data_IF_647906562697
#
_entry.id   IF_647906562697
#
_cell.length_a   1.000
_cell.length_b   1.000
_cell.length_c   1.000
_cell.angle_alpha   90.00
_cell.angle_beta   90.00
_cell.angle_gamma   90.00
#
_symmetry.space_group_name_H-M   'P 1'
#
loop_
_entity.id
_entity.type
_entity.pdbx_description
1 polymer ?
#
# COMPACT_ATOMS: atom_id res chain seq x y z
N UNK A 1 2.63 -23.83 -3.88
CA UNK A 1 2.57 -23.20 -3.22
C UNK A 1 2.41 -21.79 -4.78
N UNK A 2 1.01 -21.10 -4.32
CA UNK A 2 0.77 -19.97 -5.05
C UNK A 2 0.83 -19.75 -6.31
N UNK A 3 -0.49 -19.90 -6.89
CA UNK A 3 -0.81 -19.77 -8.63
C UNK A 3 -0.58 -18.11 -9.22
N UNK A 4 -0.68 -17.23 -7.90
CA UNK A 4 -0.70 -15.73 -7.97
C UNK A 4 0.89 -15.82 -7.50
N UNK A 5 1.45 -15.56 -8.88
CA UNK A 5 3.22 -14.51 -9.03
C UNK A 5 3.14 -13.30 -9.79
N UNK A 6 4.08 -12.84 -9.59
CA UNK A 6 4.21 -11.82 -10.74
C UNK A 6 5.72 -11.40 -10.49
N UNK A 7 5.88 -11.20 -11.92
CA UNK A 7 7.76 -10.84 -11.88
C UNK A 7 7.40 -9.20 -11.89
N UNK A 8 8.60 -8.93 -10.86
CA UNK A 8 9.05 -7.66 -11.22
C UNK A 8 9.91 -6.90 -12.43
N UNK A 9 10.11 -5.62 -11.81
CA UNK A 9 11.44 -4.77 -12.64
C UNK A 9 12.40 -5.29 -13.20
N UNK A 10 12.88 -5.83 -11.84
CA UNK A 10 14.54 -6.58 -11.79
C UNK A 10 14.64 -7.86 -12.27
N UNK A 11 13.07 -8.46 -12.94
CA UNK A 11 13.33 -9.97 -13.27
C UNK A 11 12.73 -10.90 -12.04
N UNK A 12 12.72 -10.39 -10.61
CA UNK A 12 12.47 -11.20 -9.74
C UNK A 12 10.67 -11.73 -9.65
N UNK A 13 10.61 -13.19 -9.20
CA UNK A 13 9.56 -13.36 -9.52
C UNK A 13 8.99 -13.53 -7.98
N UNK A 14 7.65 -13.32 -7.17
CA UNK A 14 7.40 -12.84 -5.96
C UNK A 14 5.90 -13.38 -6.08
N UNK A 15 5.25 -14.13 -5.10
CA UNK A 15 3.75 -14.37 -4.65
C UNK A 15 3.11 -12.86 -5.12
N UNK A 16 1.82 -12.45 -5.69
CA UNK A 16 1.05 -11.41 -5.72
C UNK A 16 0.64 -10.79 -4.91
N UNK A 17 1.38 -10.70 -3.84
CA UNK A 17 1.05 -10.42 -2.20
C UNK A 17 2.09 -9.46 -1.69
N UNK A 18 1.91 -7.85 -1.23
CA UNK A 18 3.22 -7.77 -0.15
C UNK A 18 2.01 -7.69 1.21
N UNK A 19 2.89 -7.00 1.95
CA UNK A 19 2.83 -6.73 3.19
C UNK A 19 3.13 -4.95 2.95
N UNK A 20 1.54 -4.37 3.65
CA UNK A 20 1.66 -2.91 3.83
C UNK A 20 2.00 -2.29 5.39
N UNK A 21 3.09 -1.53 5.82
CA UNK A 21 3.46 -1.62 7.00
C UNK A 21 3.26 -0.50 7.60
N UNK A 22 1.94 0.08 7.02
CA UNK A 22 1.23 1.24 7.74
C UNK A 22 0.96 1.20 9.62
N UNK A 23 0.18 -0.39 9.42
CA UNK A 23 -0.26 -0.18 10.64
C UNK A 23 0.52 -0.53 12.08
N UNK A 24 1.81 -0.79 11.53
CA UNK A 24 3.12 -1.22 12.38
C UNK A 24 3.73 0.19 12.62
N UNK A 25 3.32 1.21 12.14
CA UNK A 25 4.14 2.61 12.05
C UNK A 25 4.31 3.43 13.76
N UNK A 26 3.16 2.81 14.19
CA UNK A 26 2.56 3.73 15.36
C UNK A 26 2.26 4.83 15.45
N UNK A 27 2.28 5.78 16.59
CA UNK A 27 1.63 7.12 16.54
C UNK A 27 2.24 8.02 15.48
N UNK A 28 1.13 8.96 14.69
CA UNK A 28 1.55 10.15 13.70
C UNK A 28 0.40 10.78 13.91
N UNK A 29 0.37 12.41 13.90
CA UNK A 29 -0.40 13.12 14.11
C UNK A 29 0.18 14.31 13.29
N UNK A 30 -1.34 15.16 12.50
CA UNK A 30 -1.30 16.74 12.19
C UNK A 30 -2.08 17.00 12.88
N UNK A 31 -1.54 18.44 14.25
CA UNK A 31 -1.94 18.81 14.97
C UNK A 31 -2.51 17.98 16.14
N UNK A 32 -4.23 18.09 16.47
CA UNK A 32 -4.45 16.85 17.30
C UNK A 32 -5.33 15.72 16.57
N UNK A 33 -4.64 15.83 14.64
CA UNK A 33 -5.67 15.02 14.04
C UNK A 33 -4.85 13.71 14.18
N UNK A 34 -5.13 12.28 14.27
CA UNK A 34 -4.51 10.86 13.94
C UNK A 34 -4.54 10.81 12.45
N UNK A 35 -3.32 10.97 12.58
CA UNK A 35 -2.94 9.92 10.68
C UNK A 35 -2.17 8.70 10.90
N UNK A 36 -2.28 7.94 11.67
CA UNK A 36 -1.80 6.55 12.28
C UNK A 36 -3.35 5.87 12.85
N UNK A 37 -2.92 4.40 12.86
CA UNK A 37 -3.40 3.37 13.55
C UNK A 37 -3.67 2.93 14.82
N UNK A 38 -3.08 4.15 15.50
CA UNK A 38 -3.01 4.05 17.44
C UNK A 38 -1.70 3.75 17.84
N UNK A 39 -1.55 3.33 19.11
CA UNK A 39 -0.32 2.66 19.33
C UNK A 39 0.39 1.46 19.33
N UNK A 40 1.19 0.58 18.85
CA UNK A 40 1.90 -0.59 18.44
C UNK A 40 2.56 -1.45 19.45
N UNK A 41 2.91 -2.68 18.77
CA UNK A 41 3.72 -3.71 19.94
C UNK A 41 4.41 -3.87 18.72
N UNK A 42 5.90 -3.51 19.26
CA UNK A 42 6.92 -4.07 18.16
C UNK A 42 7.29 -5.32 18.27
N UNK A 43 6.94 -6.13 19.13
CA UNK A 43 7.33 -7.40 19.10
C UNK A 43 6.25 -8.09 18.61
N UNK A 44 5.31 -7.59 18.62
CA UNK A 44 4.30 -8.39 17.49
C UNK A 44 4.59 -8.39 15.73
N UNK A 45 4.80 -7.31 15.95
CA UNK A 45 5.07 -6.53 14.68
C UNK A 45 6.45 -7.39 14.17
N UNK A 46 7.47 -7.56 14.70
CA UNK A 46 8.51 -8.31 14.27
C UNK A 46 8.10 -9.64 14.37
N UNK A 47 7.16 -10.39 15.31
CA UNK A 47 6.89 -11.71 14.88
C UNK A 47 6.07 -11.80 13.21
N UNK A 48 4.69 -10.55 13.45
CA UNK A 48 4.34 -10.73 12.06
C UNK A 48 4.98 -10.61 10.89
N UNK A 49 5.86 -10.17 10.69
CA UNK A 49 6.94 -9.65 9.62
C UNK A 49 7.82 -11.11 9.52
N UNK A 50 8.32 -11.84 10.85
CA UNK A 50 9.10 -13.04 10.49
C UNK A 50 7.74 -13.96 9.93
N UNK A 51 6.48 -14.32 10.31
CA UNK A 51 5.56 -15.16 9.80
C UNK A 51 5.34 -14.87 8.72
N UNK A 52 5.23 -13.61 7.92
CA UNK A 52 5.44 -13.18 6.30
C UNK A 52 6.50 -13.97 5.79
N UNK A 53 7.34 -13.59 6.25
CA UNK A 53 8.84 -14.18 5.42
C UNK A 53 8.57 -15.81 5.25
N UNK A 54 8.44 -16.34 6.51
CA UNK A 54 7.98 -18.27 6.75
C UNK A 54 6.99 -18.29 5.47
N UNK A 55 6.14 -17.65 5.37
CA UNK A 55 5.31 -18.01 4.10
C UNK A 55 5.45 -17.57 2.80
N UNK A 56 6.42 -16.97 2.84
CA UNK A 56 7.15 -16.50 1.13
C UNK A 56 6.28 -15.18 0.86
N UNK A 57 6.44 -14.23 1.48
CA UNK A 57 6.21 -12.82 1.41
C UNK A 57 7.44 -12.51 0.96
N UNK A 58 8.24 -11.40 0.12
CA UNK A 58 8.95 -10.96 -0.19
C UNK A 58 8.61 -9.11 -0.59
N UNK A 59 7.94 -8.93 -1.07
CA UNK A 59 7.86 -7.50 -0.93
C UNK A 59 6.69 -6.97 0.58
N UNK A 60 7.49 -5.85 0.98
CA UNK A 60 6.72 -5.11 2.24
C UNK A 60 7.02 -3.68 1.83
N UNK A 61 5.87 -2.83 1.56
CA UNK A 61 5.99 -1.29 1.42
C UNK A 61 5.76 -0.82 2.65
N UNK A 62 6.11 0.13 3.28
CA UNK A 62 6.44 1.70 4.06
C UNK A 62 6.25 2.34 3.57
N UNK A 63 6.53 3.62 4.13
CA UNK A 63 6.84 5.36 3.99
C UNK A 63 7.97 5.53 5.02
N UNK A 64 8.44 6.79 5.09
CA UNK A 64 9.39 7.54 6.04
C UNK A 64 8.22 8.35 6.89
N UNK A 65 7.30 8.89 6.55
CA UNK A 65 6.11 9.36 7.67
C UNK A 65 5.71 8.24 8.14
N UNK A 66 5.59 7.02 8.15
CA UNK A 66 4.65 5.76 8.97
C UNK A 66 5.30 5.66 10.43
N UNK A 67 4.67 6.73 11.10
CA UNK A 67 5.06 6.59 12.13
C UNK A 67 6.50 7.57 12.99
N UNK A 68 6.74 8.56 12.04
CA UNK A 68 7.65 9.28 11.61
C UNK A 68 9.03 8.46 11.55
N UNK A 69 8.93 7.81 11.00
CA UNK A 69 9.99 6.68 10.77
C UNK A 69 10.26 5.44 10.89
N UNK A 70 9.51 4.65 12.41
CA UNK A 70 9.17 4.23 13.10
C UNK A 70 8.78 2.67 12.31
N UNK A 71 8.14 2.89 11.46
CA UNK A 71 8.11 1.58 10.06
C UNK A 71 9.29 0.92 9.61
N UNK A 72 10.13 2.32 9.00
CA UNK A 72 11.32 1.82 8.93
C UNK A 72 11.84 1.20 9.56
N UNK A 73 12.08 1.53 10.77
CA UNK A 73 13.55 1.26 11.51
C UNK A 73 13.19 -0.20 12.23
N UNK A 74 11.92 -0.66 12.36
CA UNK A 74 11.13 -1.96 12.98
C UNK A 74 11.62 -2.97 11.18
N UNK A 75 11.27 -2.32 10.06
CA UNK A 75 11.63 -3.23 8.89
C UNK A 75 13.41 -3.27 8.58
N UNK A 76 14.08 -2.07 8.95
CA UNK A 76 15.68 -2.32 8.88
C UNK A 76 15.95 -2.89 10.00
N UNK A 77 15.35 -3.11 11.14
CA UNK A 77 15.92 -4.03 12.14
C UNK A 77 15.39 -5.81 12.03
N UNK A 78 14.10 -5.75 10.90
CA UNK A 78 13.49 -7.26 10.90
C UNK A 78 14.57 -7.59 9.64
N UNK A 79 14.88 -7.02 8.71
CA UNK A 79 15.47 -7.07 7.35
C UNK A 79 16.48 -6.73 6.72
N UNK A 80 17.67 -6.51 7.75
CA UNK A 80 18.33 -5.71 6.93
C UNK A 80 19.78 -7.08 6.60
N UNK A 81 19.72 -8.22 6.72
CA UNK A 81 19.99 -9.19 6.65
C UNK A 81 19.71 -10.30 5.20
N UNK A 82 18.48 -10.07 4.65
CA UNK A 82 17.51 -10.58 3.52
C UNK A 82 17.57 -9.72 2.34
N UNK A 83 18.62 -10.07 1.27
CA UNK A 83 18.85 -9.89 0.42
C UNK A 83 17.85 -10.61 -0.91
N UNK A 84 16.57 -11.02 -0.43
CA UNK A 84 15.92 -11.83 -1.29
C UNK A 84 14.33 -11.51 -1.08
N UNK A 85 14.34 -10.04 -0.38
CA UNK A 85 13.19 -9.17 -0.26
C UNK A 85 13.05 -7.96 -1.07
N UNK A 86 12.06 -7.42 -1.40
CA UNK A 86 11.84 -6.32 -1.74
C UNK A 86 11.62 -5.19 -0.92
N UNK A 87 12.55 -4.22 -0.19
CA UNK A 87 11.46 -3.04 0.29
C UNK A 87 11.29 -1.92 -0.54
N UNK A 88 9.99 -1.38 -0.56
CA UNK A 88 9.44 -0.05 -1.11
C UNK A 88 9.02 0.77 0.19
N UNK A 89 9.70 2.03 -0.09
CA UNK A 89 9.56 3.10 1.02
C UNK A 89 9.03 4.19 0.05
N UNK A 90 8.96 5.34 0.70
CA UNK A 90 8.09 6.69 0.12
C UNK A 90 8.53 8.07 0.70
N UNK A 91 8.70 9.00 -0.17
CA UNK A 91 9.49 10.18 0.62
C UNK A 91 8.49 11.31 0.12
N UNK A 92 8.46 12.37 0.62
CA UNK A 92 7.36 13.43 -0.12
C UNK A 92 6.99 14.35 1.18
N UNK A 93 6.33 13.77 2.72
CA UNK A 93 6.22 14.19 3.28
C UNK A 93 6.93 14.28 4.69
N UNK A 94 6.76 15.66 4.81
CA UNK A 94 7.67 16.10 6.14
C UNK A 94 7.50 15.72 7.82
N UNK A 95 8.14 15.48 8.77
CA UNK A 95 8.16 15.39 9.71
C UNK A 95 8.75 15.53 10.85
N UNK A 96 8.21 15.33 12.42
CA UNK A 96 9.56 15.57 13.47
C UNK A 96 9.65 14.29 14.28
N UNK A 97 10.57 13.67 14.22
CA UNK A 97 10.63 12.53 14.42
C UNK A 97 10.85 12.16 16.27
N UNK A 98 10.32 13.23 16.85
CA UNK A 98 10.82 13.54 18.65
C UNK A 98 8.96 13.77 18.53
N UNK A 99 8.12 14.89 17.79
CA UNK A 99 7.02 14.75 18.75
C UNK A 99 6.30 13.98 17.48
N UNK A 100 6.09 13.28 16.51
CA UNK A 100 5.37 12.05 15.84
C UNK A 100 4.72 13.28 14.93
N UNK A 101 5.06 14.71 14.88
CA UNK A 101 4.03 15.60 13.93
C UNK A 101 4.12 15.28 12.54
N UNK A 102 3.29 15.65 11.81
CA UNK A 102 3.11 16.54 10.22
C UNK A 102 3.94 17.43 10.03
N UNK A 103 4.88 18.13 9.49
CA UNK A 103 5.13 19.50 9.12
C UNK A 103 4.74 19.56 7.39
N UNK A 104 3.66 19.19 6.68
CA UNK A 104 3.39 19.35 5.40
C UNK A 104 4.29 18.07 4.60
N UNK A 105 4.64 18.80 3.34
CA UNK A 105 5.41 18.12 2.34
C UNK A 105 6.39 19.35 1.57
N UNK A 106 7.49 18.28 0.82
CA UNK A 106 8.25 19.03 -0.04
C UNK A 106 9.05 17.58 -1.27
N UNK A 107 9.10 18.50 -2.12
CA UNK A 107 9.27 17.95 -3.46
C UNK A 107 10.51 18.67 -4.01
N UNK A 108 11.43 18.95 -3.38
CA UNK A 108 12.72 19.81 -3.73
C UNK A 108 13.94 18.93 -3.48
N UNK A 109 14.67 18.85 -4.71
CA UNK A 109 15.54 18.04 -4.93
C UNK A 109 16.74 17.60 -3.60
N UNK A 110 16.52 18.60 -2.71
CA UNK A 110 17.62 18.96 -1.69
C UNK A 110 16.74 18.08 -0.64
N UNK A 111 15.57 18.04 -0.68
CA UNK A 111 14.89 17.24 0.42
C UNK A 111 15.06 15.73 -0.33
N UNK A 112 14.40 15.45 -1.33
CA UNK A 112 14.39 14.20 -1.52
C UNK A 112 15.88 13.22 -1.29
N UNK A 113 16.94 13.84 -1.60
CA UNK A 113 18.42 13.45 -0.93
C UNK A 113 18.06 13.05 -0.09
N UNK A 114 18.15 14.39 1.23
CA UNK A 114 18.01 14.10 2.17
C UNK A 114 17.56 13.01 2.90
N UNK A 115 15.77 12.97 2.58
CA UNK A 115 14.95 11.65 2.90
C UNK A 115 15.39 10.23 2.70
N UNK A 116 15.75 10.07 1.46
CA UNK A 116 16.31 9.12 0.85
C UNK A 116 17.54 8.51 1.85
N UNK A 117 18.73 9.30 2.19
CA UNK A 117 19.71 8.97 3.03
C UNK A 117 19.23 8.51 4.54
N UNK A 118 17.88 9.38 4.99
CA UNK A 118 17.61 9.04 6.43
C UNK A 118 16.89 7.85 6.22
N UNK A 119 16.00 7.47 4.83
CA UNK A 119 15.06 6.07 4.91
C UNK A 119 16.14 4.78 4.88
N UNK A 120 17.60 5.08 3.84
CA UNK A 120 18.77 4.01 3.83
C UNK A 120 19.14 3.49 5.15
N UNK A 121 19.22 4.63 6.44
CA UNK A 121 19.98 4.72 7.66
C UNK A 121 19.12 3.82 8.45
N UNK A 122 17.38 3.87 8.22
CA UNK A 122 16.43 3.44 8.96
C UNK A 122 16.55 1.86 8.82
N UNK A 123 16.48 1.98 7.16
CA UNK A 123 16.47 0.84 6.68
C UNK A 123 17.57 -0.35 7.02
N UNK A 124 18.46 0.32 7.54
CA UNK A 124 19.95 -0.63 7.07
C UNK A 124 20.02 -0.97 6.02
N UNK A 125 20.11 0.00 5.12
CA UNK A 125 20.57 -1.13 3.62
C UNK A 125 21.06 0.28 2.77
N UNK A 126 22.04 -0.21 1.82
CA UNK A 126 22.67 0.56 1.14
C UNK A 126 22.03 1.43 -0.15
N UNK A 127 21.18 0.42 -0.62
CA UNK A 127 20.38 0.70 -1.62
C UNK A 127 18.69 0.68 -1.28
N UNK A 128 18.05 1.30 -1.54
CA UNK A 128 16.10 1.00 -1.59
C UNK A 128 15.86 0.51 -2.90
N UNK A 129 14.82 -0.69 -2.81
CA UNK A 129 14.71 -1.40 -4.05
C UNK A 129 13.87 -0.62 -4.48
N UNK A 130 12.77 0.11 -3.89
CA UNK A 130 11.50 0.96 -4.82
C UNK A 130 11.73 2.12 -3.98
N UNK A 131 11.87 3.21 -4.42
CA UNK A 131 11.44 4.25 -3.81
C UNK A 131 10.40 5.53 -4.10
N UNK A 132 9.15 5.71 -3.99
CA UNK A 132 7.71 5.91 -4.14
C UNK A 132 7.37 7.76 -3.71
N UNK A 133 7.40 8.46 -4.82
CA UNK A 133 6.59 9.86 -4.34
C UNK A 133 5.23 9.45 -4.11
N UNK A 134 5.11 10.55 -2.54
CA UNK A 134 4.60 10.34 -1.87
C UNK A 134 3.21 11.61 -1.43
N UNK A 135 3.35 12.35 -2.51
CA UNK A 135 2.44 13.54 -2.46
C UNK A 135 1.56 13.13 -4.08
N UNK A 136 0.08 13.18 -3.30
CA UNK A 136 -0.94 12.59 -4.77
C UNK A 136 -1.14 13.35 -5.85
N UNK A 137 -1.07 14.35 -5.09
CA UNK A 137 -1.60 15.68 -5.66
C UNK A 137 -0.43 16.61 -6.30
N UNK A 138 0.41 16.19 -6.70
CA UNK A 138 1.38 16.79 -7.23
C UNK A 138 1.61 17.50 -8.20
N UNK A 139 1.90 18.39 -8.83
CA UNK A 139 1.44 19.37 -10.31
C UNK A 139 2.45 18.26 -11.10
N UNK A 140 2.46 18.15 -12.10
CA UNK A 140 2.89 17.23 -13.04
C UNK A 140 4.34 17.91 -14.06
N UNK A 141 3.83 19.17 -14.19
CA UNK A 141 5.07 20.46 -14.67
C UNK A 141 6.05 19.88 -13.12
N UNK A 142 5.72 20.42 -12.23
CA UNK A 142 6.86 20.48 -10.67
C UNK A 142 7.40 19.08 -10.73
N UNK A 143 6.52 18.07 -11.16
CA UNK A 143 7.42 16.86 -10.76
C UNK A 143 8.20 16.23 -11.87
N UNK A 144 8.81 16.83 -13.18
CA UNK A 144 9.80 16.74 -13.90
C UNK A 144 11.12 16.51 -12.82
N UNK A 145 11.02 17.86 -12.17
CA UNK A 145 12.41 17.95 -11.41
C UNK A 145 12.67 16.80 -10.04
N UNK A 146 11.34 16.36 -9.94
CA UNK A 146 11.36 15.19 -9.02
C UNK A 146 11.94 14.03 -9.30
N UNK A 147 11.70 13.52 -10.59
CA UNK A 147 12.01 12.42 -11.22
C UNK A 147 13.31 12.26 -12.10
N UNK A 148 13.54 14.00 -12.58
CA UNK A 148 15.02 13.93 -12.93
C UNK A 148 16.39 13.47 -11.62
N UNK A 149 15.25 13.79 -10.23
CA UNK A 149 16.14 13.69 -9.05
C UNK A 149 16.46 12.18 -8.36
N UNK A 150 15.47 11.62 -9.17
CA UNK A 150 15.20 10.15 -8.31
C UNK A 150 15.84 9.55 -9.99
N UNK A 151 15.95 9.88 -11.13
CA UNK A 151 17.11 9.15 -11.72
C UNK A 151 18.28 9.37 -11.16
N UNK A 152 19.05 10.71 -11.29
CA UNK A 152 20.25 10.45 -10.26
C UNK A 152 20.48 10.14 -9.24
N UNK A 153 19.70 9.79 -8.31
CA UNK A 153 19.84 8.78 -6.87
C UNK A 153 19.97 7.06 -7.84
N UNK A 154 18.83 7.00 -8.75
CA UNK A 154 19.48 5.29 -9.12
C UNK A 154 20.61 5.01 -9.69
N UNK A 155 21.02 6.42 -11.19
CA UNK A 155 22.63 6.02 -11.56
C UNK A 155 23.67 6.01 -10.32
N UNK A 156 23.56 6.85 -8.89
CA UNK A 156 24.23 6.31 -7.88
C UNK A 156 24.12 5.28 -7.32
N UNK A 157 23.11 4.46 -7.42
CA UNK A 157 23.26 2.68 -6.52
C UNK A 157 22.07 3.21 -5.17
N UNK A 158 21.36 4.65 -5.66
CA UNK A 158 20.86 4.70 -3.68
C UNK A 158 19.39 4.05 -3.62
N UNK A 159 19.12 3.94 -5.02
CA UNK A 159 17.92 3.54 -5.14
C UNK A 159 17.93 2.33 -6.57
N UNK A 160 17.30 1.78 -6.33
CA UNK A 160 17.04 0.52 -7.64
C UNK A 160 16.15 0.96 -8.94
N UNK A 161 15.11 1.35 -8.27
CA UNK A 161 14.04 1.71 -9.01
C UNK A 161 13.00 2.90 -8.61
N UNK A 162 12.15 3.81 -9.05
CA UNK A 162 11.25 4.62 -8.23
C UNK A 162 9.61 4.37 -8.78
N UNK A 163 9.04 5.25 -8.33
CA UNK A 163 7.18 5.42 -8.85
C UNK A 163 6.39 6.23 -8.03
N UNK A 164 5.50 6.53 -8.30
CA UNK A 164 4.43 7.47 -7.76
C UNK A 164 3.14 6.87 -6.97
N UNK A 165 2.91 7.46 -5.82
CA UNK A 165 1.97 7.21 -4.79
C UNK A 165 0.60 8.15 -5.54
N UNK A 166 -0.15 7.66 -6.62
CA UNK A 166 -1.18 8.35 -7.12
C UNK A 166 -2.02 8.03 -7.42
N UNK A 167 -3.27 8.70 -7.26
CA UNK A 167 -4.45 8.01 -7.82
C UNK A 167 -5.01 8.44 -9.38
N UNK A 168 -4.30 9.46 -9.47
CA UNK A 168 -4.67 9.90 -11.05
C UNK A 168 -3.85 9.43 -12.27
N UNK A 169 -4.47 8.44 -12.79
CA UNK A 169 -3.62 8.13 -13.92
C UNK A 169 -2.91 8.81 -14.76
N UNK A 170 -3.25 9.99 -15.09
CA UNK A 170 -2.69 10.93 -16.32
C UNK A 170 -0.94 11.55 -15.56
N UNK A 171 -1.04 11.69 -14.14
CA UNK A 171 0.79 11.61 -13.65
C UNK A 171 1.56 10.41 -13.85
N UNK A 172 0.13 9.04 -13.71
CA UNK A 172 1.28 7.83 -13.77
C UNK A 172 1.74 7.83 -15.37
N UNK A 173 0.72 8.35 -16.14
CA UNK A 173 1.06 8.14 -17.90
C UNK A 173 2.14 9.19 -18.44
N UNK A 174 2.17 10.46 -17.53
CA UNK A 174 2.78 11.63 -17.87
C UNK A 174 4.54 10.72 -17.40
N UNK A 175 4.76 10.20 -16.79
CA UNK A 175 6.40 9.14 -16.61
C UNK A 175 6.94 8.34 -16.59
N UNK A 176 5.58 7.39 -16.98
CA UNK A 176 5.74 5.85 -17.18
C UNK A 176 6.53 5.34 -18.21
N UNK A 177 7.30 6.04 -19.09
CA UNK A 177 8.37 5.76 -20.25
C UNK A 177 9.64 6.21 -19.54
N UNK A 178 9.72 6.79 -18.34
CA UNK A 178 10.82 6.90 -17.85
C UNK A 178 11.42 5.21 -17.35
N UNK A 179 13.32 5.13 -17.72
CA UNK A 179 13.42 3.60 -17.75
C UNK A 179 13.68 3.33 -16.46
N UNK A 180 13.46 4.23 -14.97
CA UNK A 180 13.40 4.01 -13.83
C UNK A 180 11.73 4.14 -13.18
N UNK A 181 10.68 4.52 -14.00
CA UNK A 181 9.51 4.52 -13.98
C UNK A 181 8.98 3.15 -14.06
N UNK A 182 8.66 2.72 -12.50
CA UNK A 182 8.41 1.00 -13.08
C UNK A 182 7.40 0.70 -12.24
N UNK A 183 6.60 1.65 -10.93
CA UNK A 183 5.40 1.04 -10.31
C UNK A 183 4.73 2.46 -10.28
N UNK A 184 2.94 2.23 -10.26
CA UNK A 184 2.25 2.77 -9.51
C UNK A 184 1.76 2.35 -8.45
N UNK A 185 1.27 3.14 -6.96
CA UNK A 185 0.68 2.89 -6.10
C UNK A 185 -0.32 3.75 -6.09
N UNK A 186 -1.56 2.99 -5.57
CA UNK A 186 -3.07 3.90 -6.42
C UNK A 186 -3.77 2.71 -5.06
N UNK A 187 -4.97 3.66 -5.00
CA UNK A 187 -6.29 2.97 -3.90
C UNK A 187 -6.77 2.17 -5.46
N UNK A 188 -6.90 0.49 -4.93
CA UNK A 188 -7.92 -0.48 -5.35
C UNK A 188 -7.94 -1.64 -4.44
N UNK A 189 -9.86 -1.65 -4.42
CA UNK A 189 -10.15 -2.76 -3.80
C UNK A 189 -11.72 -2.65 -4.63
N UNK A 190 -12.78 -3.86 -4.28
CA UNK A 190 -13.65 -4.06 -4.80
C UNK A 190 -15.21 -3.09 -4.78
N UNK A 191 -15.17 -1.85 -3.58
CA UNK A 191 -15.90 -1.29 -3.45
C UNK A 191 -15.48 0.41 -4.19
N UNK A 192 -14.11 0.42 -4.23
CA UNK A 192 -13.56 1.45 -4.93
C UNK A 192 -12.55 1.03 -6.28
N UNK A 193 -12.67 0.82 -7.55
CA UNK A 193 -12.32 0.09 -8.39
C UNK A 193 -11.74 1.32 -9.18
N UNK A 194 -10.56 0.90 -9.75
CA UNK A 194 -10.02 2.42 -10.35
C UNK A 194 -9.57 1.76 -12.21
N UNK A 195 -10.20 1.61 -12.97
CA UNK A 195 -10.51 1.01 -14.34
C UNK A 195 -9.49 2.02 -14.77
N UNK A 196 -9.76 2.91 -14.91
CA UNK A 196 -8.49 4.12 -16.23
C UNK A 196 -7.12 4.32 -15.74
N UNK A 197 -7.11 3.35 -14.22
CA UNK A 197 -5.38 3.30 -13.57
C UNK A 197 -5.07 2.16 -14.03
N UNK A 198 -5.51 0.82 -13.69
CA UNK A 198 -5.34 -0.10 -14.43
C UNK A 198 -5.27 -0.07 -16.01
N UNK A 199 -5.59 0.39 -17.12
CA UNK A 199 -5.22 0.77 -18.27
C UNK A 199 -4.22 1.24 -18.49
N UNK A 200 -3.59 1.99 -17.97
CA UNK A 200 -2.40 3.24 -17.62
C UNK A 200 -1.37 1.97 -17.45
N UNK A 201 -1.38 1.12 -16.07
CA UNK A 201 -0.67 0.18 -15.75
C UNK A 201 -0.12 -0.84 -16.65
N UNK A 202 -1.72 -1.45 -17.55
CA UNK A 202 -1.14 -2.30 -18.50
C UNK A 202 -0.72 -2.08 -19.95
N UNK A 203 -0.81 -0.72 -20.47
CA UNK A 203 -0.85 -0.27 -21.45
C UNK A 203 1.10 -0.10 -21.68
N UNK A 204 1.76 0.04 -20.12
CA UNK A 204 2.79 0.35 -19.41
C UNK A 204 4.01 -0.30 -19.19
N UNK A 205 3.03 -1.75 -18.81
CA UNK A 205 3.75 -2.65 -18.37
C UNK A 205 4.13 -2.62 -16.73
N UNK A 206 3.69 -1.52 -16.04
CA UNK A 206 3.84 -1.19 -14.92
C UNK A 206 3.58 -1.97 -13.53
N UNK A 207 3.79 -2.33 -12.26
CA UNK A 207 3.73 -2.73 -11.30
C UNK A 207 2.18 -1.81 -10.41
N UNK A 208 1.13 -2.26 -10.45
CA UNK A 208 0.12 -1.65 -9.66
C UNK A 208 -0.06 -2.19 -8.76
N UNK A 209 0.86 -1.85 -7.67
CA UNK A 209 0.60 -1.49 -5.73
C UNK A 209 -0.41 -0.84 -5.36
N UNK A 210 -1.24 -1.81 -5.09
CA UNK A 210 -2.77 -1.60 -4.56
C UNK A 210 -2.83 -1.14 -3.08
N UNK A 211 -2.55 0.13 -2.90
CA UNK A 211 -3.00 0.60 -0.83
C UNK A 211 -4.76 0.55 -0.93
N UNK A 212 -4.53 0.44 0.41
CA UNK A 212 -6.25 0.17 0.75
C UNK A 212 -7.15 -1.34 0.37
N UNK A 213 -6.48 -2.37 -0.09
CA UNK A 213 -6.89 -3.34 -0.64
C UNK A 213 -7.90 -3.75 0.01
N UNK A 214 -8.14 -3.88 1.51
CA UNK A 214 -9.09 -3.91 2.18
C UNK A 214 -10.18 -2.71 2.80
N UNK A 215 -10.28 -1.27 1.84
CA UNK A 215 -10.82 -0.68 2.21
C UNK A 215 -10.85 0.09 3.78
N UNK A 216 -9.55 0.47 3.94
CA UNK A 216 -9.23 0.50 5.31
C UNK A 216 -9.98 -0.65 6.33
N UNK A 217 -9.86 -1.68 6.39
CA UNK A 217 -10.53 -2.53 7.20
C UNK A 217 -12.21 -2.93 7.10
N UNK A 218 -12.67 -2.22 6.36
CA UNK A 218 -13.92 -2.68 6.06
C UNK A 218 -14.47 -4.00 5.30
N UNK A 219 -13.36 -4.28 4.57
CA UNK A 219 -13.56 -5.45 3.37
C UNK A 219 -12.98 -6.88 5.12
N UNK A 220 -12.74 -6.93 5.80
CA UNK A 220 -12.59 -7.53 6.94
C UNK A 220 -13.84 -8.05 7.66
N UNK A 221 -15.25 -7.28 7.39
CA UNK A 221 -16.08 -7.65 7.99
C UNK A 221 -16.34 -7.22 9.79
N UNK A 222 -15.23 -6.53 10.48
CA UNK A 222 -15.05 -6.68 11.86
C UNK A 222 -15.76 -5.14 11.91
N UNK A 223 -16.21 -4.31 11.17
CA UNK A 223 -16.39 -2.94 11.42
C UNK A 223 -17.95 -2.71 11.53
N UNK A 224 -18.99 -3.60 11.34
CA UNK A 224 -19.97 -3.87 10.95
C UNK A 224 -20.91 -2.94 11.98
N UNK A 225 -20.76 -3.24 12.97
CA UNK A 225 -21.34 -2.12 14.54
C UNK A 225 -20.83 -1.70 15.54
N UNK A 226 -19.16 -1.37 15.26
CA UNK A 226 -18.08 -1.12 15.83
C UNK A 226 -17.78 0.75 16.15
N UNK A 227 -18.17 1.48 16.85
CA UNK A 227 -17.25 2.92 17.07
C UNK A 227 -16.03 2.68 17.19
N UNK A 228 -15.51 3.43 16.28
CA UNK A 228 -13.99 3.45 16.37
C UNK A 228 -13.11 4.42 17.61
N UNK A 229 -11.92 3.81 17.96
CA UNK A 229 -11.55 4.56 18.87
C UNK A 229 -10.79 6.12 18.44
N UNK A 230 -11.01 7.28 19.44
CA UNK A 230 -11.15 8.92 18.65
C UNK A 230 -9.43 8.45 18.55
N UNK A 231 -8.12 7.94 18.61
CA UNK A 231 -6.73 7.84 18.14
C UNK A 231 -6.92 7.06 16.82
N UNK A 232 -7.47 6.19 16.33
CA UNK A 232 -7.70 5.60 14.90
C UNK A 232 -8.28 6.64 13.96
N UNK A 233 -7.10 6.53 12.83
CA UNK A 233 -6.79 7.89 11.75
C UNK A 233 -8.38 7.63 10.67
N UNK A 234 -9.53 6.44 10.82
CA UNK A 234 -10.37 6.46 10.74
C UNK A 234 -11.70 7.65 11.44
N UNK A 235 -11.08 7.23 12.86
CA UNK A 235 -12.04 8.59 13.58
C UNK A 235 -12.08 10.19 12.93
N UNK A 236 -10.31 10.41 12.15
CA UNK A 236 -10.03 11.47 11.68
C UNK A 236 -10.76 12.88 11.17
N UNK A 237 -11.80 11.89 10.49
CA UNK A 237 -12.75 12.94 9.58
C UNK A 237 -11.82 13.68 8.62
N UNK A 238 -10.31 13.45 8.03
CA UNK A 238 -10.06 13.56 7.29
C UNK A 238 -10.31 13.56 5.87
N UNK A 239 -10.27 14.62 4.71
CA UNK A 239 -10.64 14.66 3.98
C UNK A 239 -10.18 13.61 2.66
N UNK A 240 -9.37 13.09 2.88
CA UNK A 240 -9.34 12.11 1.90
C UNK A 240 -9.59 10.22 2.46
N UNK A 241 -10.17 10.33 4.01
CA UNK A 241 -10.74 8.98 4.21
C UNK A 241 -12.40 9.17 3.42
N UNK A 242 -12.57 8.08 2.85
CA UNK A 242 -13.21 7.71 2.01
C UNK A 242 -14.71 6.50 2.38
N UNK A 243 -14.18 5.90 3.05
CA UNK A 243 -15.32 4.69 3.81
C UNK A 243 -15.73 4.76 5.07
N UNK A 244 -15.05 5.93 6.15
CA UNK A 244 -15.27 6.24 7.30
C UNK A 244 -15.99 7.87 7.29
N UNK A 245 -16.88 8.08 8.29
CA UNK A 245 -16.76 9.32 8.73
C UNK A 245 -17.23 9.42 10.18
N UNK A 246 -16.91 10.13 11.23
CA UNK A 246 -17.39 10.30 12.35
C UNK A 246 -16.97 9.07 13.13
N UNK A 247 -16.34 8.13 12.23
CA UNK A 247 -15.69 6.81 13.41
C UNK A 247 -16.82 5.88 13.04
N UNK A 248 -17.25 5.79 12.00
CA UNK A 248 -18.67 5.35 11.05
C UNK A 248 -18.52 4.79 9.81
N UNK A 249 -18.70 3.27 9.24
CA UNK A 249 -18.88 2.85 8.03
C UNK A 249 -19.88 3.84 6.99
N UNK A 250 -19.21 5.02 5.91
CA UNK A 250 -19.95 5.14 5.67
C UNK A 250 -21.59 4.41 4.95
N UNK A 251 -22.89 4.57 4.83
CA UNK A 251 -23.83 4.25 4.14
C UNK A 251 -23.90 3.53 2.79
N UNK A 252 -23.30 4.16 1.88
CA UNK A 252 -23.13 3.76 0.57
C UNK A 252 -22.42 2.60 0.26
N UNK A 253 -20.93 2.78 1.16
CA UNK A 253 -19.73 1.90 1.36
C UNK A 253 -20.32 0.32 1.97
N UNK A 254 -21.55 0.64 2.90
CA UNK A 254 -22.03 -0.86 3.31
C UNK A 254 -22.73 -0.79 2.54
N UNK A 255 -23.77 -0.72 1.44
CA UNK A 255 -24.69 -1.56 0.49
C UNK A 255 -23.96 -1.59 -0.17
N UNK A 256 -22.92 -1.31 -0.85
CA UNK A 256 -22.13 -1.94 -1.89
C UNK A 256 -21.38 -3.11 -1.17
N UNK A 257 -20.79 -2.82 -0.12
CA UNK A 257 -20.36 -4.44 0.54
C UNK A 257 -21.33 -5.41 0.80
N UNK A 258 -22.39 -4.94 1.25
CA UNK A 258 -23.45 -5.75 1.56
C UNK A 258 -23.84 -6.49 0.08
N UNK A 259 -24.17 -5.69 -0.94
CA UNK A 259 -24.27 -6.49 -1.93
C UNK A 259 -23.84 -7.50 -2.52
N UNK A 260 -22.17 -7.74 -2.52
CA UNK A 260 -21.19 -8.37 -3.42
C UNK A 260 -20.46 -9.48 -1.80
N UNK A 261 -21.41 -9.30 -0.27
CA UNK A 261 -20.62 -10.28 0.43
C UNK A 261 -20.24 -11.88 0.21
N UNK A 262 -21.36 -12.08 0.24
CA UNK A 262 -21.75 -13.88 0.04
C UNK A 262 -20.57 -14.05 -1.63
N UNK A 263 -20.59 -13.22 -2.64
CA UNK A 263 -20.38 -13.60 -3.98
C UNK A 263 -18.40 -13.49 -3.50
N UNK A 264 -17.85 -12.30 -2.74
CA UNK A 264 -16.92 -12.43 -2.04
C UNK A 264 -16.43 -13.34 -0.98
N UNK A 265 -17.45 -14.08 -0.81
CA UNK A 265 -16.99 -15.37 0.30
C UNK A 265 -16.97 -16.84 -0.33
N UNK A 266 -17.54 -16.45 -1.99
CA UNK A 266 -17.89 -17.81 -2.48
C UNK A 266 -16.43 -18.95 -2.47
N UNK A 267 -16.45 -19.96 -2.81
CA UNK A 267 -15.79 -21.03 -2.83
C UNK A 267 -14.81 -21.06 -1.18
N UNK A 268 -15.45 -21.02 -0.15
CA UNK A 268 -15.16 -20.90 1.28
C UNK A 268 -13.88 -20.18 1.61
N UNK A 269 -13.81 -19.10 0.99
CA UNK A 269 -13.08 -18.06 1.36
C UNK A 269 -13.79 -16.89 2.33
N UNK A 270 -12.35 -16.49 3.39
CA UNK A 270 -12.81 -15.91 4.25
C UNK A 270 -12.97 -13.96 3.38
N UNK A 271 -13.93 -12.98 3.92
CA UNK A 271 -14.11 -11.77 2.82
C UNK A 271 -12.46 -10.93 2.69
N UNK A 272 -11.82 -11.37 3.74
CA UNK A 272 -10.17 -10.83 3.11
C UNK A 272 -10.06 -11.72 2.00
N UNK A 273 -9.98 -12.81 2.17
CA UNK A 273 -9.68 -13.65 0.77
C UNK A 273 -10.17 -13.23 -0.81
N UNK A 274 -11.20 -12.89 -0.58
CA UNK A 274 -12.12 -12.62 -1.55
C UNK A 274 -12.07 -11.51 -2.37
N UNK A 275 -11.78 -10.18 -1.08
CA UNK A 275 -11.56 -8.92 -1.59
C UNK A 275 -9.95 -9.19 -2.13
N UNK A 276 -9.14 -9.54 -1.86
CA UNK A 276 -7.39 -9.75 -2.14
C UNK A 276 -8.05 -10.32 -3.63
N UNK A 277 -8.67 -11.83 -3.91
CA UNK A 277 -8.90 -12.39 -4.86
C UNK A 277 -9.49 -11.56 -6.34
N UNK A 278 -10.61 -10.42 -5.69
CA UNK A 278 -11.32 -9.40 -6.65
C UNK A 278 -10.03 -8.80 -7.14
N UNK A 279 -8.96 -8.44 -6.52
CA UNK A 279 -8.04 -7.56 -7.25
C UNK A 279 -7.14 -8.47 -8.26
N UNK A 280 -7.15 -9.56 -7.58
CA UNK A 280 -5.91 -10.19 -8.61
C UNK A 280 -7.05 -10.42 -10.17
N UNK A 281 -7.76 -10.62 -9.95
CA UNK A 281 -9.00 -11.10 -11.22
C UNK A 281 -9.40 -9.78 -11.84
N UNK A 282 -8.75 -8.51 -11.23
CA UNK A 282 -8.80 -6.86 -12.28
C UNK A 282 -7.96 -7.02 -13.43
N UNK A 283 -6.43 -7.31 -13.01
CA UNK A 283 -5.73 -7.58 -13.86
C UNK A 283 -4.29 -8.03 -13.32
N UNK A 284 -3.45 -8.75 -14.52
CA UNK A 284 -2.18 -9.26 -14.29
C UNK A 284 -1.11 -8.82 -13.45
N UNK A 285 -1.16 -7.57 -13.09
CA UNK A 285 -0.24 -6.50 -13.11
C UNK A 285 -0.16 -6.14 -11.34
N UNK A 286 -1.58 -6.60 -10.79
CA UNK A 286 -1.26 -5.94 -9.63
C UNK A 286 -0.90 -6.38 -8.18
N UNK A 287 -0.40 -6.08 -7.33
CA UNK A 287 0.08 -6.21 -5.73
C UNK A 287 -0.34 -5.69 -4.73
N UNK A 288 -1.60 -6.47 -4.55
CA UNK A 288 -2.22 -5.78 -3.31
C UNK A 288 -0.93 -5.71 -2.03
N UNK A 289 -1.44 -4.92 -1.06
CA UNK A 289 -0.53 -4.63 -0.10
C UNK A 289 -1.48 -4.49 1.23
N UNK A 290 -2.07 -5.04 1.57
CA UNK A 290 -2.75 -5.66 2.70
C UNK A 290 -2.02 -5.27 4.24
N UNK A 291 -2.79 -4.39 4.99
CA UNK A 291 -1.88 -3.94 6.23
C UNK A 291 -1.89 -4.96 7.37
N UNK A 292 -1.39 -5.22 8.76
CA UNK A 292 -1.00 -5.89 9.02
C UNK A 292 -0.60 -5.88 10.75
N UNK A 293 -1.31 -5.89 11.47
CA UNK A 293 -0.33 -5.68 13.11
C UNK A 293 -0.45 -7.08 13.92
N UNK A 294 -0.21 -8.32 13.22
CA UNK A 294 -0.25 -9.63 14.19
C UNK A 294 -0.53 -10.41 13.16
N UNK A 295 0.51 -11.75 13.94
CA UNK A 295 0.77 -13.02 12.69
C UNK A 295 -0.88 -13.71 12.00
N UNK A 296 -2.02 -13.47 13.17
CA UNK A 296 -3.09 -13.79 12.40
C UNK A 296 -3.51 -13.12 11.45
N UNK A 297 -3.44 -11.56 11.50
CA UNK A 297 -3.73 -10.71 10.41
C UNK A 297 -3.14 -11.19 8.66
N UNK A 298 -1.47 -11.82 9.34
CA UNK A 298 -0.88 -12.30 8.32
C UNK A 298 -1.07 -13.45 7.38
N UNK A 299 -1.45 -14.13 8.15
CA UNK A 299 -1.99 -15.88 7.68
C UNK A 299 -3.11 -15.69 7.23
N UNK A 300 -4.46 -14.67 7.44
CA UNK A 300 -5.66 -14.70 6.94
C UNK A 300 -5.17 -13.93 5.48
N UNK A 301 -4.62 -13.20 5.08
CA UNK A 301 -3.88 -12.23 4.45
C UNK A 301 -3.33 -13.26 2.88
N UNK A 302 -2.50 -13.65 3.78
CA UNK A 302 -1.45 -14.98 3.05
C UNK A 302 -2.37 -16.46 2.28
N UNK A 303 -3.10 -16.51 3.23
CA UNK A 303 -3.71 -18.22 2.76
C UNK A 303 -4.98 -17.59 1.40
N UNK A 304 -5.10 -16.04 0.98
CA UNK A 304 -5.89 -15.55 0.04
C UNK A 304 -4.90 -16.35 -1.06
N UNK A 305 -3.67 -16.62 -1.12
CA UNK A 305 -2.80 -17.56 -2.26
C UNK A 305 -3.21 -18.44 -2.66
N UNK A 306 -3.53 -19.17 -1.62
CA UNK A 306 -4.49 -20.51 -1.97
C UNK A 306 -5.56 -20.79 -2.79
N UNK A 307 -6.59 -19.84 -2.67
CA UNK A 307 -7.39 -19.84 -3.20
C UNK A 307 -7.96 -18.73 -4.40
N UNK A 308 -6.33 -17.93 -4.73
CA UNK A 308 -5.84 -17.05 -6.10
C UNK A 308 -7.25 -16.29 -6.42
N UNK A 309 -7.27 -15.77 -7.67
CA UNK A 309 -8.56 -15.18 -8.83
C UNK A 309 -9.62 -15.07 -8.25
N UNK A 310 -10.79 -14.57 -8.42
CA UNK A 310 -12.20 -14.63 -8.38
C UNK A 310 -12.20 -15.16 -9.58
N UNK A 311 -13.00 -15.90 -9.97
CA UNK A 311 -13.88 -16.54 -11.53
C UNK A 311 -14.27 -15.29 -12.42
N UNK A 312 -14.35 -15.37 -13.41
CA UNK A 312 -15.12 -14.95 -14.22
C UNK A 312 -16.34 -14.33 -14.46
N UNK A 313 -17.29 -15.38 -13.76
CA UNK A 313 -18.34 -15.61 -13.84
C UNK A 313 -19.24 -14.53 -12.38
N UNK A 314 -17.95 -14.54 -11.48
CA UNK A 314 -18.12 -14.11 -9.88
C UNK A 314 -17.59 -12.74 -10.12
N UNK A 315 -16.98 -12.30 -10.81
CA UNK A 315 -16.32 -11.22 -11.53
C UNK A 315 -16.99 -9.80 -12.15
N UNK A 316 -17.92 -10.85 -13.14
CA UNK A 316 -18.87 -10.32 -14.02
C UNK A 316 -20.80 -10.06 -12.98
N UNK A 317 -20.63 -10.50 -11.93
CA UNK A 317 -22.03 -10.33 -11.13
C UNK A 317 -21.10 -9.55 -9.97
N UNK A 318 -20.36 -9.39 -9.50
CA UNK A 318 -19.95 -8.06 -8.45
C UNK A 318 -19.97 -6.87 -9.76
N UNK A 319 -19.48 -6.58 -10.84
CA UNK A 319 -19.64 -5.39 -11.75
C UNK A 319 -20.84 -5.30 -11.87
N UNK A 320 -21.71 -6.03 -12.16
CA UNK A 320 -23.52 -5.81 -12.25
C UNK A 320 -24.04 -5.56 -10.88
N UNK A 321 -23.96 -6.06 -9.88
CA UNK A 321 -24.53 -5.21 -8.60
C UNK A 321 -23.78 -3.98 -7.92
N UNK A 322 -22.22 -3.65 -8.09
CA UNK A 322 -22.20 -2.48 -7.61
C UNK A 322 -21.92 -1.38 -8.70
N UNK A 323 -22.08 -1.59 -10.14
CA UNK A 323 -22.62 -0.53 -11.15
C UNK A 323 -24.18 -0.26 -11.17
N UNK A 324 -24.94 -0.66 -9.86
CA UNK A 324 -26.34 -0.46 -10.10
C UNK A 324 -26.42 -0.38 -8.01
N UNK A 325 -25.93 0.18 -7.39
CA UNK A 325 -25.43 0.67 -6.44
C UNK A 325 -25.40 2.10 -6.33
#
# INVERSE_FOLDING_TARGET
LANETISLWNGTTIPRLGMGCWAIGGPYHSGNTALSWGTVNDQESRKAIERALDLGIRFFDTASSYGAGHSEEILGTALKNRSDVVIATKFGNMFDPSTKQALGSSATPAFIRDSTEQSLRRLQRDSIDLLQFHINGHPIDEAIAVFDTLDELRHGGKIAAYGWSTDDPTRAEAFADRPGFVTVQHNLNVLDPAPDMIAVVERFNLVSINRGPLAMGLLSGKFDHVKLPEDDVRSSNAAWLRYFKDGAVQPEFRRKLDSVRELLRSDGRTLVQGALGWIWATSPRTLPIPGFRNVTQVEENVGALEKGALSPATMTEIKTLIGSS
#
